data_IF_421848829229
#
_entry.id   IF_421848829229
#
_cell.length_a   1.000
_cell.length_b   1.000
_cell.length_c   1.000
_cell.angle_alpha   90.00
_cell.angle_beta   90.00
_cell.angle_gamma   90.00
#
_symmetry.space_group_name_H-M   'P 1'
#
loop_
_entity.id
_entity.type
_entity.pdbx_description
1 polymer ?
#
# COMPACT_ATOMS: atom_id res chain seq x y z
N UNK A 1 -11.76 -9.65 -29.88
CA UNK A 1 -12.67 -8.77 -28.70
C UNK A 1 -12.03 -8.54 -27.72
N UNK A 2 -10.92 -7.73 -27.27
CA UNK A 2 -10.22 -7.07 -25.94
C UNK A 2 -10.86 -6.53 -25.27
N UNK A 3 -11.73 -7.25 -24.09
CA UNK A 3 -12.32 -7.17 -22.83
C UNK A 3 -11.56 -6.12 -22.00
N UNK A 4 -11.77 -4.25 -22.51
CA UNK A 4 -11.44 -3.51 -22.08
C UNK A 4 -11.32 -3.93 -20.07
N UNK A 5 -10.94 -4.28 -19.76
CA UNK A 5 -10.68 -4.26 -18.03
C UNK A 5 -10.58 -3.06 -17.70
N UNK A 6 -11.64 -2.35 -17.41
CA UNK A 6 -12.22 -1.26 -16.88
C UNK A 6 -12.23 -2.16 -15.37
N UNK A 7 -11.62 -1.62 -14.49
CA UNK A 7 -11.09 -2.05 -12.88
C UNK A 7 -12.63 -1.76 -12.75
N UNK A 8 -13.69 -2.70 -12.91
CA UNK A 8 -15.24 -2.51 -12.12
C UNK A 8 -14.40 -2.23 -10.57
N UNK A 9 -15.17 -1.14 -10.01
CA UNK A 9 -15.37 -1.58 -8.26
C UNK A 9 -16.25 -2.14 -7.75
N UNK A 10 -15.12 -3.41 -7.36
CA UNK A 10 -15.80 -4.16 -6.55
C UNK A 10 -15.79 -4.55 -5.25
N UNK A 11 -17.09 -3.74 -4.77
CA UNK A 11 -17.18 -3.43 -2.97
C UNK A 11 -16.64 -4.50 -2.13
N UNK A 12 -16.97 -5.91 -2.52
CA UNK A 12 -16.59 -7.00 -1.42
C UNK A 12 -14.84 -7.17 -1.54
N UNK A 13 -14.44 -6.69 -2.45
CA UNK A 13 -12.80 -6.91 -2.70
C UNK A 13 -12.36 -5.62 -1.75
N UNK A 14 -12.61 -4.08 -1.45
CA UNK A 14 -12.62 -3.14 -0.82
C UNK A 14 -13.22 -3.87 0.42
N UNK A 15 -14.27 -4.31 0.92
CA UNK A 15 -14.45 -4.77 2.10
C UNK A 15 -13.51 -5.93 2.50
N UNK A 16 -13.12 -6.41 1.56
CA UNK A 16 -12.11 -7.62 2.36
C UNK A 16 -10.78 -6.66 2.76
N UNK A 17 -10.30 -6.11 1.53
CA UNK A 17 -9.21 -5.39 2.36
C UNK A 17 -9.38 -4.74 3.41
N UNK A 18 -10.44 -4.69 3.55
CA UNK A 18 -10.36 -3.52 4.90
C UNK A 18 -10.47 -4.63 6.35
N UNK A 19 -11.32 -5.63 5.88
CA UNK A 19 -11.19 -6.93 6.89
C UNK A 19 -9.31 -7.15 7.22
N UNK A 20 -8.48 -7.58 5.85
CA UNK A 20 -7.31 -7.91 6.21
C UNK A 20 -6.91 -6.79 7.00
N UNK A 21 -6.28 -5.56 6.54
CA UNK A 21 -6.35 -3.79 7.39
C UNK A 21 -6.35 -4.02 9.09
N UNK A 22 -7.70 -4.77 9.29
CA UNK A 22 -8.46 -4.56 10.77
C UNK A 22 -7.15 -5.80 11.95
N UNK A 23 -7.04 -6.44 11.42
CA UNK A 23 -6.21 -7.44 12.40
C UNK A 23 -5.19 -7.14 12.21
N UNK A 24 -3.48 -6.99 11.56
CA UNK A 24 -2.65 -6.25 12.03
C UNK A 24 -2.76 -4.74 12.71
N UNK A 25 -3.20 -3.78 12.77
CA UNK A 25 -4.05 -2.65 12.88
C UNK A 25 -3.82 -2.84 14.79
N UNK A 26 -5.21 -4.11 15.04
CA UNK A 26 -5.42 -4.52 16.16
C UNK A 26 -3.85 -5.08 16.96
N UNK A 27 -3.61 -5.71 16.27
CA UNK A 27 -1.95 -6.50 16.73
C UNK A 27 -1.03 -5.07 16.95
N UNK A 28 -0.63 -4.23 16.30
CA UNK A 28 0.13 -3.20 16.64
C UNK A 28 -0.30 -2.15 17.74
N UNK A 29 -1.86 -2.25 17.75
CA UNK A 29 -2.25 -1.77 19.44
C UNK A 29 -1.83 -2.21 19.86
N UNK A 30 -1.70 -3.45 20.38
CA UNK A 30 -1.08 -4.07 21.51
C UNK A 30 0.43 -4.34 22.25
N UNK A 31 0.90 -4.43 20.60
CA UNK A 31 2.50 -4.70 20.45
C UNK A 31 3.02 -3.84 19.68
N UNK A 32 3.27 -2.72 20.20
CA UNK A 32 3.84 -1.72 19.40
C UNK A 32 5.22 -1.62 19.13
N UNK A 33 5.53 -1.60 17.98
CA UNK A 33 7.52 -1.96 17.60
C UNK A 33 7.75 -3.33 16.58
N UNK A 34 6.65 -3.87 16.06
CA UNK A 34 6.53 -5.18 15.44
C UNK A 34 6.29 -4.57 13.82
N UNK A 35 7.97 -3.96 13.42
CA UNK A 35 7.66 -3.29 11.96
C UNK A 35 7.36 -4.64 11.07
N UNK A 36 7.39 -5.94 11.02
CA UNK A 36 6.73 -7.11 10.13
C UNK A 36 5.21 -6.63 9.92
N UNK A 37 4.26 -6.02 10.86
CA UNK A 37 3.11 -6.05 10.65
C UNK A 37 3.23 -4.64 10.03
N UNK A 38 4.00 -3.67 9.80
CA UNK A 38 4.10 -2.32 9.14
C UNK A 38 4.17 -2.81 8.31
N UNK A 39 4.87 -3.60 7.49
CA UNK A 39 5.59 -4.05 6.18
C UNK A 39 3.74 -4.95 5.98
N UNK A 40 3.71 -5.97 6.60
CA UNK A 40 2.24 -6.58 5.73
C UNK A 40 1.22 -5.36 5.65
N UNK A 41 1.04 -3.97 5.97
CA UNK A 41 0.15 -3.00 5.64
C UNK A 41 0.72 -2.61 4.87
N UNK A 42 1.98 -2.21 4.37
CA UNK A 42 2.75 -1.91 3.23
C UNK A 42 2.39 -2.27 1.98
N UNK A 43 2.57 -3.73 2.21
CA UNK A 43 2.52 -4.71 0.63
C UNK A 43 1.22 -5.11 0.59
N UNK A 44 0.09 -4.89 1.36
CA UNK A 44 -1.26 -4.97 1.40
C UNK A 44 -1.61 -3.79 0.76
N UNK A 45 -1.20 -2.79 0.62
CA UNK A 45 -1.92 -0.89 0.50
C UNK A 45 -0.84 -1.36 -0.63
N UNK A 46 0.05 -1.63 -1.22
CA UNK A 46 0.82 -1.56 -2.31
C UNK A 46 0.12 -2.51 -3.40
N UNK A 47 -0.13 -3.72 -3.68
CA UNK A 47 -1.04 -4.62 -3.70
C UNK A 47 -1.84 -3.91 -4.60
N UNK A 48 -2.64 -3.31 -3.76
CA UNK A 48 -4.28 -2.77 -3.77
C UNK A 48 -4.01 -1.31 -4.68
N UNK A 49 -3.06 -0.75 -4.89
CA UNK A 49 -2.54 0.37 -5.56
C UNK A 49 -3.20 1.61 -4.66
N UNK A 50 -3.44 1.30 -3.21
CA UNK A 50 -3.61 2.42 -2.18
C UNK A 50 -1.99 3.23 -1.80
N UNK A 51 -1.32 3.75 -2.85
CA UNK A 51 -0.54 4.29 -2.50
C UNK A 51 0.06 4.64 -1.57
N UNK A 52 -0.83 5.72 -1.37
CA UNK A 52 -0.78 6.83 -0.47
C UNK A 52 -0.77 6.32 1.09
N UNK A 53 -1.89 5.60 1.71
CA UNK A 53 -2.14 4.80 2.47
C UNK A 53 -1.09 3.88 3.07
N UNK A 54 0.40 3.15 1.67
CA UNK A 54 1.77 2.24 1.81
C UNK A 54 2.44 3.36 2.24
N UNK A 55 2.68 4.43 2.15
CA UNK A 55 3.65 5.26 1.92
C UNK A 55 3.41 6.18 3.23
N UNK A 56 2.30 6.03 3.89
CA UNK A 56 1.98 6.44 5.49
C UNK A 56 2.33 5.13 6.48
N UNK A 57 2.32 4.41 5.81
CA UNK A 57 2.76 2.86 7.18
C UNK A 57 4.70 3.08 7.14
N UNK A 58 4.80 3.33 5.28
CA UNK A 58 6.46 3.53 5.27
C UNK A 58 7.45 4.53 5.84
N UNK A 59 6.42 5.52 6.04
CA UNK A 59 6.58 7.14 7.39
C UNK A 59 6.31 6.71 8.61
N UNK A 60 5.36 5.89 8.74
CA UNK A 60 5.69 5.26 10.61
C UNK A 60 6.72 4.84 10.90
N UNK A 61 7.04 3.35 9.86
CA UNK A 61 8.31 2.98 10.34
C UNK A 61 9.62 3.52 10.45
N UNK A 62 9.64 4.73 9.21
CA UNK A 62 11.05 5.47 9.21
C UNK A 62 10.90 6.78 10.13
N UNK A 63 9.93 6.91 11.08
CA UNK A 63 9.69 7.74 12.28
C UNK A 63 9.81 7.35 13.72
N UNK A 64 9.60 5.62 13.65
CA UNK A 64 9.98 4.57 14.68
C UNK A 64 11.42 4.29 14.72
N UNK A 65 11.84 3.98 13.26
CA UNK A 65 13.26 3.43 13.16
C UNK A 65 13.96 4.09 12.46
N UNK A 66 14.57 5.64 12.25
CA UNK A 66 15.08 6.21 11.59
C UNK A 66 15.95 5.27 10.12
N UNK A 67 16.42 4.25 10.54
CA UNK A 67 17.64 3.40 10.33
C UNK A 67 17.05 2.37 8.64
N UNK A 68 15.80 2.62 9.31
CA UNK A 68 15.32 1.27 8.61
C UNK A 68 15.40 1.41 7.27
N UNK A 69 16.09 0.09 6.25
CA UNK A 69 16.74 0.26 5.23
C UNK A 69 15.48 -0.08 4.24
N UNK A 70 14.90 -1.15 4.61
CA UNK A 70 13.62 -2.05 4.47
C UNK A 70 12.84 -0.97 3.90
N UNK A 71 12.21 -0.29 5.16
CA UNK A 71 11.04 0.77 4.95
C UNK A 71 11.76 1.89 4.27
N UNK A 72 12.75 2.42 3.68
CA UNK A 72 12.94 3.61 2.68
C UNK A 72 13.16 2.80 1.37
N UNK A 73 13.56 1.64 1.14
CA UNK A 73 13.45 0.77 -0.36
C UNK A 73 11.68 0.87 -0.67
N UNK A 74 10.99 0.45 0.48
CA UNK A 74 9.63 0.55 0.33
C UNK A 74 9.00 1.70 -0.40
N UNK A 75 9.65 2.49 0.19
CA UNK A 75 8.96 3.99 -0.13
C UNK A 75 9.49 4.09 -0.91
N UNK A 76 10.56 4.39 -1.58
CA UNK A 76 11.25 4.55 -3.19
C UNK A 76 10.62 3.83 -4.57
N UNK A 77 10.11 2.73 -4.00
CA UNK A 77 9.58 1.67 -4.95
C UNK A 77 8.74 1.86 -5.06
N UNK A 78 7.51 2.28 -4.20
CA UNK A 78 6.44 2.70 -3.83
C UNK A 78 6.20 4.41 -4.79
N UNK A 79 6.94 5.48 -4.43
CA UNK A 79 7.36 6.36 -5.18
C UNK A 79 7.25 5.63 -6.87
N UNK A 80 7.79 5.39 -7.42
CA UNK A 80 8.49 4.69 -8.76
C UNK A 80 6.85 3.85 -9.47
N UNK A 81 6.26 3.35 -9.03
CA UNK A 81 5.08 2.70 -9.18
C UNK A 81 3.95 3.47 -9.39
N UNK A 82 3.80 4.45 -8.23
CA UNK A 82 2.91 5.52 -8.33
C UNK A 82 2.91 6.53 -9.19
N UNK A 83 4.22 7.11 -9.44
CA UNK A 83 4.89 7.94 -10.66
C UNK A 83 4.61 6.92 -11.68
N UNK A 84 4.83 5.62 -12.45
CA UNK A 84 4.58 5.13 -14.05
C UNK A 84 2.88 4.76 -13.80
N UNK A 85 2.10 4.76 -13.07
CA UNK A 85 0.46 4.61 -12.47
C UNK A 85 0.11 5.57 -13.32
N UNK A 86 0.19 6.82 -12.62
CA UNK A 86 -0.14 8.05 -12.77
C UNK A 86 0.34 8.34 -14.34
N UNK A 87 1.36 8.16 -14.56
CA UNK A 87 2.06 8.70 -15.90
C UNK A 87 1.11 7.77 -17.22
N UNK A 88 0.89 6.82 -16.63
CA UNK A 88 -0.13 5.49 -18.02
C UNK A 88 -0.91 6.04 -18.06
N UNK A 89 -1.31 6.75 -17.10
CA UNK A 89 -3.19 7.06 -16.64
C UNK A 89 -3.27 8.30 -17.71
N UNK A 90 -2.46 9.18 -17.65
CA UNK A 90 -2.60 10.56 -18.52
C UNK A 90 -2.24 10.16 -19.94
N UNK A 91 -1.38 9.02 -20.32
CA UNK A 91 -1.20 8.99 -21.72
C UNK A 91 -2.04 7.59 -22.51
N UNK A 92 -2.99 7.02 -22.02
CA UNK A 92 -3.94 6.38 -22.57
C UNK A 92 -5.59 7.18 -22.23
N UNK A 93 -5.25 8.30 -23.18
CA UNK A 93 -7.03 8.89 -23.38
C UNK A 93 -8.06 7.32 -23.86
N UNK A 94 -9.18 7.47 -23.17
CA UNK A 94 -10.16 6.28 -23.31
C UNK A 94 -11.16 7.12 -24.67
#
# INVERSE_FOLDING_TARGET
MRQDNVLQFNPAYEAWIAEEETKPRWLIARHPGSRELAYYLIVLFLGNEQYSKSLVECRRVLEDYPGDVVARMWKELIHLRWYRFSRDSIHSPR
#
